data_IF_133960605721
#
_entry.id   IF_133960605721
#
_cell.length_a   1.000
_cell.length_b   1.000
_cell.length_c   1.000
_cell.angle_alpha   90.00
_cell.angle_beta   90.00
_cell.angle_gamma   90.00
#
_symmetry.space_group_name_H-M   'P 1'
#
loop_
_entity.id
_entity.type
_entity.pdbx_description
1 polymer ?
#
# COMPACT_ATOMS: atom_id res chain seq x y z
N UNK A 1 -8.30 8.67 -4.42
CA UNK A 1 -7.26 8.22 -4.09
C UNK A 1 -7.81 6.63 -3.91
N UNK A 2 -8.94 6.30 -3.87
CA UNK A 2 -9.33 4.89 -3.96
C UNK A 2 -9.42 4.12 -5.09
N UNK A 3 -9.06 4.23 -6.26
CA UNK A 3 -9.03 3.75 -7.42
C UNK A 3 -7.47 3.62 -7.56
N UNK A 4 -6.34 3.65 -6.35
CA UNK A 4 -4.76 3.48 -6.49
C UNK A 4 -4.42 2.73 -5.44
N UNK A 5 -3.53 1.78 -5.56
CA UNK A 5 -3.01 1.09 -4.82
C UNK A 5 -1.65 2.04 -3.79
N UNK A 6 -1.42 1.89 -2.28
CA UNK A 6 -0.99 2.16 -2.10
C UNK A 6 1.03 2.23 -2.39
N UNK A 7 1.39 1.71 -3.00
CA UNK A 7 2.57 1.34 -3.14
C UNK A 7 2.88 2.28 -4.81
N UNK A 8 1.68 2.63 -5.42
CA UNK A 8 1.56 3.39 -6.82
C UNK A 8 1.95 4.78 -6.72
N UNK A 9 3.24 5.64 -6.99
CA UNK A 9 3.67 6.84 -6.70
C UNK A 9 2.57 7.73 -7.12
N UNK A 10 1.57 7.15 -7.42
CA UNK A 10 0.31 8.56 -7.22
C UNK A 10 -0.39 8.72 -6.10
N UNK A 11 -0.79 7.61 -5.00
CA UNK A 11 -0.68 6.81 -4.01
C UNK A 11 -0.58 8.61 -3.33
N UNK A 12 1.22 7.97 -3.32
CA UNK A 12 2.06 9.25 -2.74
C UNK A 12 1.92 10.80 -2.66
N UNK A 13 1.79 10.89 -3.93
CA UNK A 13 1.45 12.86 -4.75
C UNK A 13 -0.02 13.25 -4.15
N UNK A 14 -1.12 11.85 -4.04
CA UNK A 14 -2.18 12.69 -3.62
C UNK A 14 -2.67 12.85 -2.13
N UNK A 15 -1.69 11.43 -1.71
CA UNK A 15 -2.38 11.91 -0.03
C UNK A 15 -0.97 13.11 0.25
N UNK A 16 0.21 14.07 -0.14
CA UNK A 16 0.81 15.01 0.04
C UNK A 16 -0.36 16.23 -0.42
N UNK A 17 -1.05 16.12 -1.35
CA UNK A 17 -2.38 17.14 -1.91
C UNK A 17 -3.84 17.30 -0.93
N UNK A 18 -3.44 16.06 -0.25
CA UNK A 18 -4.85 15.65 0.13
C UNK A 18 -4.75 16.93 1.52
N UNK A 19 -3.45 16.05 2.35
CA UNK A 19 -3.12 16.74 3.27
C UNK A 19 -2.82 18.13 3.66
N UNK A 20 -2.21 18.52 2.22
CA UNK A 20 -1.84 20.16 2.22
C UNK A 20 -3.95 20.87 2.54
N UNK A 21 -4.55 20.54 1.72
CA UNK A 21 -5.73 20.60 1.73
C UNK A 21 -6.61 20.48 3.35
N UNK A 22 -6.29 19.56 3.65
CA UNK A 22 -6.60 19.30 5.45
C UNK A 22 -6.25 20.23 6.44
N UNK A 23 -4.82 20.42 6.11
CA UNK A 23 -4.41 21.47 6.76
C UNK A 23 -5.00 22.92 6.81
N UNK A 24 -5.18 23.26 5.41
CA UNK A 24 -6.36 24.55 5.33
C UNK A 24 -7.59 24.71 5.58
N UNK A 25 -8.27 23.13 5.88
CA UNK A 25 -9.02 22.94 5.93
C UNK A 25 -9.75 23.07 7.63
N UNK A 26 -8.09 22.65 8.31
CA UNK A 26 -8.11 22.43 9.83
C UNK A 26 -8.05 23.86 10.54
N UNK A 27 -6.69 24.87 10.03
CA UNK A 27 -6.88 26.14 9.98
C UNK A 27 -7.98 26.97 9.83
N UNK A 28 -8.74 27.09 8.53
CA UNK A 28 -10.23 27.33 8.48
C UNK A 28 -11.03 27.94 9.30
N UNK A 29 -10.93 26.21 9.55
CA UNK A 29 -11.97 26.12 10.93
C UNK A 29 -12.02 26.81 12.37
N UNK A 30 -10.42 26.74 12.63
CA UNK A 30 -10.34 28.05 13.65
C UNK A 30 -10.56 29.45 13.28
N UNK A 31 -10.22 29.67 12.16
CA UNK A 31 -10.65 31.05 11.44
C UNK A 31 -10.22 31.30 9.86
N UNK A 32 -11.24 31.69 8.69
CA UNK A 32 -10.48 31.68 7.58
C UNK A 32 -9.49 32.82 7.19
N UNK A 33 -9.29 34.04 8.30
CA UNK A 33 -8.49 34.49 8.41
C UNK A 33 -7.22 34.55 8.56
N UNK A 34 -6.86 33.80 9.22
CA UNK A 34 -5.51 32.88 9.42
C UNK A 34 -5.31 32.02 8.55
N UNK A 35 -5.97 32.00 6.53
CA UNK A 35 -5.53 31.76 5.47
C UNK A 35 -4.90 33.21 4.46
N UNK A 36 -5.12 34.21 5.16
CA UNK A 36 -4.91 35.53 4.59
C UNK A 36 -3.51 35.98 4.24
N UNK A 37 -2.68 35.97 3.08
CA UNK A 37 -1.77 36.65 3.25
C UNK A 37 -1.70 37.99 3.25
N UNK A 38 -1.03 38.20 4.68
CA UNK A 38 -0.87 39.34 5.60
C UNK A 38 -0.06 40.93 4.69
N UNK A 39 0.60 40.48 3.68
CA UNK A 39 1.08 41.52 2.44
C UNK A 39 0.15 42.57 1.91
N UNK A 40 -1.40 42.16 2.03
CA UNK A 40 -2.02 42.57 1.34
C UNK A 40 -3.79 42.56 2.71
N UNK A 41 -4.00 43.40 3.44
CA UNK A 41 -5.23 43.69 3.85
C UNK A 41 -6.51 42.95 3.48
N UNK A 42 -6.67 43.61 2.20
CA UNK A 42 -7.92 43.23 1.42
C UNK A 42 -8.30 41.73 1.67
N UNK A 43 -7.14 40.64 1.73
CA UNK A 43 -6.71 39.39 1.45
C UNK A 43 -7.91 39.03 2.94
N UNK A 44 -7.58 39.50 3.81
CA UNK A 44 -8.37 39.14 5.43
C UNK A 44 -10.16 39.51 5.53
N UNK A 45 -9.60 41.07 4.01
CA UNK A 45 -11.50 41.15 4.56
C UNK A 45 -12.48 40.20 3.34
N UNK A 46 -11.64 39.58 2.57
CA UNK A 46 -11.74 38.82 1.29
C UNK A 46 -12.45 37.84 2.25
N UNK A 47 -11.25 36.93 3.43
CA UNK A 47 -11.80 35.43 3.92
C UNK A 47 -12.80 35.75 4.85
N UNK A 48 -13.12 36.92 5.19
CA UNK A 48 -14.33 37.19 5.93
C UNK A 48 -15.57 37.53 5.40
N UNK A 49 -15.77 37.07 4.34
CA UNK A 49 -16.62 37.28 2.94
C UNK A 49 -17.21 38.62 2.67
N UNK A 50 -16.34 39.28 2.54
CA UNK A 50 -16.43 41.13 2.07
C UNK A 50 -16.13 40.74 0.67
N UNK A 51 -17.00 41.88 -0.06
CA UNK A 51 -16.47 42.03 -1.66
C UNK A 51 -15.43 42.96 -1.76
N UNK A 52 -14.18 42.50 -2.61
CA UNK A 52 -13.63 43.25 -2.78
C UNK A 52 -13.64 44.57 -3.46
N UNK A 53 -12.40 45.51 -2.41
CA UNK A 53 -12.84 47.17 -2.85
C UNK A 53 -11.61 47.28 -3.99
N UNK A 54 -10.82 46.74 -4.27
CA UNK A 54 -10.02 46.88 -5.64
C UNK A 54 -10.16 46.71 -7.25
N UNK A 55 -9.87 46.90 -7.77
CA UNK A 55 -10.26 46.60 -9.22
C UNK A 55 -9.15 45.38 -9.77
N UNK A 56 -9.83 44.47 -9.93
CA UNK A 56 -8.67 43.39 -10.60
C UNK A 56 -8.31 42.41 -9.18
N UNK A 57 -8.50 42.80 -7.65
CA UNK A 57 -7.59 42.21 -6.79
C UNK A 57 -7.87 40.80 -6.95
N UNK A 58 -6.90 40.00 -6.51
CA UNK A 58 -7.20 38.50 -6.64
C UNK A 58 -6.72 38.16 -5.32
N UNK A 59 -7.65 37.47 -4.49
CA UNK A 59 -6.72 37.28 -3.34
C UNK A 59 -6.12 36.29 -3.13
N UNK A 60 -5.30 36.33 -2.25
CA UNK A 60 -3.86 35.48 -2.26
C UNK A 60 -3.64 34.66 -0.78
N UNK A 61 -3.41 33.53 -0.20
CA UNK A 61 -3.71 32.62 0.82
C UNK A 61 -2.39 32.52 1.18
N UNK A 62 -1.88 31.84 2.34
CA UNK A 62 -0.85 32.01 2.80
C UNK A 62 0.03 30.45 2.29
N UNK A 63 1.42 30.50 2.01
CA UNK A 63 1.83 29.20 2.11
C UNK A 63 1.73 28.28 2.51
N UNK A 64 1.71 26.86 2.26
CA UNK A 64 2.05 25.58 3.03
C UNK A 64 2.59 25.13 4.44
N UNK A 65 3.82 26.20 4.06
CA UNK A 65 4.34 26.08 5.34
C UNK A 65 4.27 26.98 6.29
N UNK A 66 3.68 28.23 5.90
CA UNK A 66 3.00 29.08 7.02
C UNK A 66 1.73 28.41 7.57
N UNK A 67 0.86 27.80 6.83
CA UNK A 67 -0.17 27.16 7.13
C UNK A 67 0.27 25.91 8.77
N UNK A 68 1.53 25.31 7.88
CA UNK A 68 1.47 24.57 9.07
C UNK A 68 2.42 24.86 10.24
N UNK A 69 2.97 26.16 10.17
CA UNK A 69 3.80 26.69 11.31
C UNK A 69 2.51 26.96 12.40
N UNK A 70 1.40 27.88 11.53
CA UNK A 70 0.05 27.70 12.29
C UNK A 70 -0.50 27.10 12.99
N UNK A 71 -0.79 26.09 12.58
CA UNK A 71 -1.27 24.71 13.33
C UNK A 71 -0.33 24.42 13.99
N UNK A 72 0.69 24.35 14.20
CA UNK A 72 1.55 23.66 15.24
C UNK A 72 1.40 24.74 16.67
N UNK A 73 1.20 26.06 16.76
CA UNK A 73 1.15 27.09 17.89
C UNK A 73 -0.09 26.68 18.13
N UNK A 74 -1.18 26.60 17.61
CA UNK A 74 -2.86 26.74 17.51
C UNK A 74 -3.57 25.27 17.93
N UNK A 75 -2.89 23.74 18.13
CA UNK A 75 -3.07 22.55 17.95
C UNK A 75 -1.35 21.59 18.81
N UNK A 76 -1.99 21.61 19.96
CA UNK A 76 -1.41 21.07 21.16
C UNK A 76 -0.79 19.71 20.21
N UNK A 77 -1.74 18.93 19.87
CA UNK A 77 -1.43 17.44 19.23
C UNK A 77 -0.81 17.63 17.94
N UNK A 78 -0.78 18.65 17.30
CA UNK A 78 -0.14 18.61 16.39
C UNK A 78 1.32 19.09 16.93
N UNK A 79 2.21 17.90 17.05
CA UNK A 79 3.52 17.93 17.49
C UNK A 79 4.73 18.48 16.39
N UNK A 80 5.83 18.95 16.69
CA UNK A 80 6.70 19.14 15.63
C UNK A 80 7.02 17.89 14.67
N UNK A 81 7.12 16.59 15.19
CA UNK A 81 7.35 15.54 14.48
C UNK A 81 6.06 15.80 13.74
N UNK A 82 5.24 15.89 14.00
CA UNK A 82 3.95 16.20 12.77
C UNK A 82 3.88 17.18 11.91
N UNK A 83 4.46 18.20 12.15
CA UNK A 83 4.90 19.34 11.53
C UNK A 83 5.76 18.89 10.43
N UNK A 84 6.79 18.35 10.93
CA UNK A 84 7.89 18.51 10.00
C UNK A 84 7.65 17.26 9.17
N UNK A 85 7.16 15.72 9.34
CA UNK A 85 6.80 15.17 8.26
C UNK A 85 6.01 15.98 7.05
N UNK A 86 4.74 16.24 7.63
CA UNK A 86 3.51 17.01 6.74
C UNK A 86 4.49 18.25 6.05
N UNK A 87 5.76 18.77 6.07
CA UNK A 87 6.57 19.68 5.27
C UNK A 87 7.06 18.87 4.64
N UNK A 88 8.40 17.94 4.89
CA UNK A 88 8.71 16.89 4.10
C UNK A 88 7.89 15.92 2.74
N UNK A 89 6.59 15.89 3.30
CA UNK A 89 5.49 15.01 2.57
C UNK A 89 5.00 16.53 1.49
N UNK A 90 5.01 17.47 1.62
CA UNK A 90 5.03 18.52 0.31
C UNK A 90 5.93 18.95 -0.13
N UNK A 91 7.02 18.85 0.14
CA UNK A 91 8.69 18.95 -0.79
C UNK A 91 8.92 17.70 -1.43
N UNK A 92 8.63 17.00 -1.13
CA UNK A 92 7.76 15.82 -2.23
C UNK A 92 7.26 16.15 -3.17
N UNK A 93 6.05 16.16 -2.67
CA UNK A 93 5.52 16.74 -3.97
C UNK A 93 5.79 18.43 -4.88
N UNK A 94 6.15 19.24 -3.94
CA UNK A 94 7.15 19.68 -4.88
C UNK A 94 8.50 19.57 -5.73
N UNK A 95 8.90 18.88 -5.37
CA UNK A 95 10.02 18.04 -6.26
C UNK A 95 9.40 17.30 -7.35
N UNK A 96 8.42 16.16 -7.18
CA UNK A 96 7.72 15.68 -8.46
C UNK A 96 7.52 16.73 -9.63
N UNK A 97 6.66 17.90 -8.69
CA UNK A 97 6.13 18.85 -9.67
C UNK A 97 6.60 20.03 -10.44
N UNK A 98 8.08 20.29 -9.73
CA UNK A 98 9.22 21.52 -10.23
C UNK A 98 10.04 20.70 -10.84
N UNK A 99 10.57 19.42 -10.22
CA UNK A 99 11.84 18.73 -10.97
C UNK A 99 11.86 17.96 -11.70
N UNK A 100 10.59 17.37 -11.92
CA UNK A 100 10.56 15.88 -12.50
C UNK A 100 11.10 14.55 -12.42
N UNK A 101 11.56 14.77 -10.90
CA UNK A 101 12.10 13.90 -10.25
C UNK A 101 11.13 12.96 -9.62
N UNK A 102 11.31 11.87 -9.93
CA UNK A 102 10.31 10.45 -9.46
C UNK A 102 10.32 10.07 -7.58
N UNK A 103 10.08 11.62 -7.17
CA UNK A 103 10.27 11.81 -5.26
C UNK A 103 9.61 10.77 -4.57
N UNK A 104 7.99 10.58 -5.06
CA UNK A 104 7.48 9.10 -4.61
C UNK A 104 7.68 7.83 -5.08
N UNK A 105 8.14 7.44 -6.45
CA UNK A 105 8.19 6.01 -7.19
C UNK A 105 9.35 5.43 -5.73
N UNK A 106 10.22 6.11 -5.38
CA UNK A 106 11.04 5.15 -4.48
C UNK A 106 10.82 5.65 -2.98
N UNK A 107 10.01 5.82 -2.67
CA UNK A 107 8.99 6.19 -1.01
C UNK A 107 8.69 5.25 -0.61
N UNK A 108 9.25 4.08 0.33
CA UNK A 108 8.71 2.99 0.97
C UNK A 108 7.28 3.58 1.97
N UNK A 109 6.45 2.95 1.76
CA UNK A 109 4.87 2.98 2.47
C UNK A 109 5.08 3.18 3.62
N UNK A 110 5.91 2.34 4.39
CA UNK A 110 6.39 2.31 5.45
C UNK A 110 6.75 3.16 6.12
N UNK A 111 7.14 4.31 6.23
CA UNK A 111 8.19 5.39 6.03
C UNK A 111 6.89 6.45 6.19
N UNK A 112 6.19 6.41 5.44
CA UNK A 112 5.18 7.47 5.41
C UNK A 112 3.74 7.54 5.50
N UNK A 113 3.49 6.23 5.04
CA UNK A 113 1.78 6.08 5.20
C UNK A 113 1.21 5.83 6.63
N UNK A 114 1.74 5.72 7.66
CA UNK A 114 1.80 5.47 9.06
C UNK A 114 1.55 6.76 9.76
N UNK A 115 2.42 8.17 8.98
CA UNK A 115 2.58 8.98 9.46
C UNK A 115 1.57 10.33 8.57
N UNK A 116 1.19 9.94 7.92
CA UNK A 116 0.23 10.42 6.94
C UNK A 116 -1.26 9.86 7.64
N UNK A 117 -1.64 8.72 7.52
CA UNK A 117 -2.77 8.82 8.68
C UNK A 117 -2.54 9.36 9.80
N UNK A 118 -1.79 9.45 11.12
CA UNK A 118 -1.46 10.10 11.69
C UNK A 118 -1.61 11.45 11.86
N UNK A 119 -0.97 12.15 10.56
CA UNK A 119 -1.75 13.72 10.56
C UNK A 119 -2.95 13.40 10.46
N UNK A 120 -3.94 12.78 9.93
CA UNK A 120 -4.86 13.43 9.51
C UNK A 120 -5.61 12.99 10.48
N UNK A 121 -5.72 12.36 11.33
CA UNK A 121 -6.37 11.96 12.43
C UNK A 121 -6.00 13.17 13.34
N UNK A 122 -4.89 13.78 14.13
CA UNK A 122 -4.68 14.83 14.56
C UNK A 122 -5.95 16.08 13.80
N UNK A 123 -5.57 16.60 13.04
CA UNK A 123 -5.69 17.40 11.72
C UNK A 123 -7.55 17.34 12.00
N UNK A 124 -8.20 16.22 11.56
CA UNK A 124 -9.85 15.94 11.34
C UNK A 124 -9.83 15.95 13.17
N UNK A 125 -9.26 15.68 14.05
CA UNK A 125 -10.03 15.66 15.54
C UNK A 125 -10.04 17.40 15.84
N UNK A 126 -8.83 18.05 15.38
CA UNK A 126 -9.06 19.69 15.63
C UNK A 126 -10.29 20.20 15.05
N UNK A 127 -11.36 19.70 14.37
CA UNK A 127 -12.48 20.38 13.61
C UNK A 127 -13.35 18.92 14.27
N UNK A 128 -13.23 18.23 15.14
CA UNK A 128 -14.02 17.32 15.88
C UNK A 128 -14.85 16.13 14.90
N UNK A 129 -14.17 16.25 13.75
CA UNK A 129 -13.91 14.95 12.73
C UNK A 129 -13.31 13.80 13.30
N UNK A 130 -13.66 12.63 12.60
CA UNK A 130 -13.05 11.11 13.19
C UNK A 130 -12.23 11.21 11.40
N UNK A 131 -11.20 9.82 11.44
CA UNK A 131 -10.38 9.41 10.76
C UNK A 131 -11.13 8.39 9.69
N UNK A 132 -12.57 8.26 9.92
CA UNK A 132 -13.45 7.63 8.76
C UNK A 132 -14.40 8.59 8.62
N UNK A 133 -14.24 9.59 8.42
CA UNK A 133 -14.95 10.88 7.49
C UNK A 133 -14.00 10.98 6.49
N UNK A 134 -12.95 10.78 6.11
CA UNK A 134 -11.96 10.82 5.39
C UNK A 134 -11.66 9.95 4.87
N UNK A 135 -10.97 8.77 5.25
CA UNK A 135 -10.37 7.51 4.36
C UNK A 135 -11.59 5.93 4.91
N UNK A 136 -11.90 5.52 3.56
CA UNK A 136 -12.78 4.44 3.08
C UNK A 136 -12.20 3.22 4.16
N UNK A 137 -10.79 3.28 4.51
CA UNK A 137 -10.84 2.00 5.59
C UNK A 137 -10.09 2.42 6.71
N UNK A 138 -10.99 2.64 7.72
CA UNK A 138 -10.31 4.19 9.04
C UNK A 138 -9.48 2.50 9.82
N UNK A 139 -10.24 1.51 9.63
CA UNK A 139 -9.45 0.36 10.88
C UNK A 139 -8.09 -0.06 10.39
N UNK A 140 -7.70 -0.06 9.65
CA UNK A 140 -6.65 -0.33 8.60
C UNK A 140 -5.93 0.45 8.59
N UNK A 141 -6.31 2.39 8.64
CA UNK A 141 -5.44 3.07 9.07
C UNK A 141 -5.24 3.08 10.75
N UNK A 142 -5.98 3.03 11.12
CA UNK A 142 -5.55 3.06 12.59
C UNK A 142 -4.34 1.90 13.56
N UNK A 143 -4.68 0.95 12.37
CA UNK A 143 -3.45 -0.02 12.82
C UNK A 143 -2.30 0.11 12.60
N UNK A 144 -2.19 0.88 11.44
CA UNK A 144 -0.67 1.64 10.93
C UNK A 144 -0.44 2.60 11.76
N UNK A 145 -1.65 3.30 12.24
CA UNK A 145 -0.93 4.60 13.46
C UNK A 145 -0.62 4.02 14.19
N UNK A 146 -1.24 2.90 14.94
CA UNK A 146 -0.40 1.91 16.13
C UNK A 146 0.81 1.33 15.69
N UNK A 147 1.14 1.30 14.85
CA UNK A 147 2.51 1.08 14.34
C UNK A 147 3.62 1.68 14.47
N UNK A 148 3.58 2.81 14.38
CA UNK A 148 4.73 3.96 14.92
C UNK A 148 5.15 3.77 16.69
N UNK A 149 4.30 2.91 17.42
CA UNK A 149 5.35 2.21 18.66
C UNK A 149 6.74 2.04 18.59
N UNK A 150 7.39 2.86 19.51
CA UNK A 150 8.85 2.32 19.71
C UNK A 150 9.18 0.68 20.05
N UNK A 151 8.33 1.02 20.76
CA UNK A 151 7.91 -0.82 21.88
C UNK A 151 7.95 -1.74 20.93
N UNK A 152 7.38 -1.84 19.82
CA UNK A 152 7.55 -2.99 18.51
C UNK A 152 9.00 -2.52 18.27
N UNK A 153 9.51 -1.50 17.88
CA UNK A 153 10.96 -1.69 17.31
C UNK A 153 11.94 -1.82 18.19
N UNK A 154 11.85 -2.06 19.33
CA UNK A 154 13.13 -2.58 20.23
C UNK A 154 12.93 -4.14 19.91
N UNK A 155 11.55 -4.36 20.16
CA UNK A 155 11.60 -5.97 20.67
C UNK A 155 11.91 -6.61 18.97
N UNK A 156 11.67 -6.15 17.62
CA UNK A 156 11.83 -6.66 16.56
C UNK A 156 13.75 -6.63 16.09
N UNK A 157 14.26 -5.81 16.61
CA UNK A 157 15.56 -5.81 16.47
C UNK A 157 16.31 -6.49 17.44
N UNK A 158 16.03 -7.31 18.67
CA UNK A 158 16.43 -7.86 19.41
C UNK A 158 16.63 -9.17 18.85
N UNK A 159 15.54 -9.43 18.36
CA UNK A 159 14.70 -11.05 17.69
C UNK A 159 15.63 -10.68 16.10
N UNK A 160 15.88 -9.90 15.40
CA UNK A 160 16.46 -10.02 14.25
C UNK A 160 18.01 -10.28 14.77
N UNK A 161 18.61 -9.90 15.52
CA UNK A 161 20.20 -10.09 16.23
C UNK A 161 20.28 -10.93 16.73
N UNK A 162 19.16 -12.13 17.64
CA UNK A 162 19.33 -13.17 18.09
C UNK A 162 19.20 -14.16 17.06
N UNK A 163 18.28 -14.23 16.27
CA UNK A 163 18.71 -15.12 15.11
C UNK A 163 19.48 -15.26 13.69
N UNK A 164 19.77 -14.09 13.63
CA UNK A 164 21.03 -13.53 13.07
C UNK A 164 22.44 -14.24 13.72
N UNK A 165 22.61 -14.05 14.81
CA UNK A 165 23.27 -15.07 15.31
C UNK A 165 23.60 -16.37 15.26
N UNK A 166 22.63 -16.68 15.38
CA UNK A 166 22.05 -18.15 15.20
C UNK A 166 22.56 -19.18 14.05
N UNK A 167 21.85 -18.08 12.62
CA UNK A 167 22.27 -18.37 11.18
C UNK A 167 23.64 -18.13 11.65
N UNK A 168 24.71 -16.56 11.80
CA UNK A 168 26.56 -16.98 11.78
C UNK A 168 26.48 -18.26 12.51
N UNK A 169 26.42 -18.95 13.34
CA UNK A 169 26.98 -20.17 14.10
C UNK A 169 26.61 -21.38 12.78
N UNK A 170 26.11 -21.18 11.75
CA UNK A 170 25.61 -22.75 11.07
C UNK A 170 26.85 -22.88 10.28
N UNK A 171 27.07 -23.96 9.67
CA UNK A 171 28.02 -24.30 8.78
C UNK A 171 28.07 -23.67 7.68
N UNK A 172 28.99 -23.58 6.36
CA UNK A 172 28.17 -23.77 5.17
C UNK A 172 27.55 -24.17 4.21
N UNK A 173 27.50 -25.65 4.68
CA UNK A 173 27.29 -26.56 4.09
C UNK A 173 25.43 -26.70 4.45
N UNK A 174 25.23 -26.49 5.69
CA UNK A 174 23.89 -26.02 6.20
C UNK A 174 23.04 -24.64 5.83
N UNK A 175 23.91 -23.68 5.80
CA UNK A 175 23.11 -22.21 5.54
C UNK A 175 22.97 -22.59 3.98
N UNK A 176 23.37 -23.59 2.92
CA UNK A 176 23.37 -23.71 1.52
C UNK A 176 21.86 -24.38 1.44
N UNK A 177 21.99 -25.73 2.48
CA UNK A 177 20.76 -26.27 1.96
C UNK A 177 19.66 -25.26 2.33
N UNK A 178 19.86 -25.10 4.02
CA UNK A 178 18.29 -24.05 4.30
C UNK A 178 18.01 -22.78 3.45
N UNK A 179 19.00 -22.33 2.61
CA UNK A 179 18.53 -21.27 1.58
C UNK A 179 18.00 -21.97 0.31
N UNK A 180 18.78 -23.21 0.00
CA UNK A 180 17.97 -23.71 -0.98
C UNK A 180 16.41 -24.65 -1.13
N UNK A 181 16.13 -24.80 0.36
CA UNK A 181 14.87 -25.15 0.73
C UNK A 181 14.28 -23.95 0.91
N UNK A 182 14.28 -22.62 1.17
CA UNK A 182 13.43 -21.58 1.43
C UNK A 182 13.01 -20.81 0.13
N UNK A 183 14.48 -21.26 -0.81
CA UNK A 183 13.82 -21.16 -2.66
C UNK A 183 12.41 -21.51 -2.35
N UNK A 184 12.84 -22.77 -2.72
CA UNK A 184 11.69 -23.78 -2.75
C UNK A 184 10.15 -23.68 -2.16
N UNK A 185 10.34 -22.98 -0.98
CA UNK A 185 9.10 -22.78 -0.25
C UNK A 185 8.75 -21.74 -0.34
N UNK A 186 9.44 -20.24 -0.48
CA UNK A 186 9.31 -18.95 -0.80
C UNK A 186 8.79 -18.96 -1.96
N UNK A 187 7.14 -19.43 -2.70
CA UNK A 187 6.60 -19.67 -3.79
C UNK A 187 5.41 -18.04 -3.90
N UNK A 188 5.99 -17.19 -5.07
CA UNK A 188 4.70 -16.01 -4.80
C UNK A 188 3.46 -16.39 -4.38
N UNK A 189 2.63 -17.33 -5.02
CA UNK A 189 1.42 -17.88 -4.85
C UNK A 189 1.13 -17.98 -3.53
N UNK A 190 1.96 -18.62 -2.65
CA UNK A 190 1.76 -18.19 -1.08
C UNK A 190 1.90 -17.55 -0.09
N UNK A 191 2.54 -16.34 -0.71
CA UNK A 191 2.89 -14.90 -0.12
C UNK A 191 3.67 -14.11 -0.85
N UNK A 192 3.62 -12.94 -0.26
CA UNK A 192 4.89 -11.22 -0.96
C UNK A 192 6.12 -11.95 -0.41
N UNK A 193 7.16 -12.66 -1.34
CA UNK A 193 8.51 -13.14 -1.59
C UNK A 193 9.12 -11.64 -0.84
N UNK A 194 10.01 -11.91 -0.16
CA UNK A 194 10.94 -10.63 0.80
C UNK A 194 12.33 -11.31 0.82
N UNK A 195 13.23 -10.74 1.16
CA UNK A 195 14.71 -10.93 1.89
C UNK A 195 14.51 -10.57 3.35
N UNK A 196 14.67 -12.04 4.06
CA UNK A 196 15.31 -12.28 5.52
C UNK A 196 16.07 -11.27 5.78
N UNK A 197 15.67 -10.15 7.17
CA UNK A 197 16.45 -9.04 7.89
C UNK A 197 17.62 -9.89 8.55
N UNK A 198 17.45 -10.95 8.74
CA UNK A 198 18.42 -11.88 9.57
C UNK A 198 19.74 -12.34 8.85
N UNK A 199 18.99 -13.17 7.76
CA UNK A 199 19.49 -14.28 7.36
C UNK A 199 20.15 -13.87 5.64
N UNK A 200 18.97 -13.12 5.23
CA UNK A 200 19.29 -12.78 3.52
C UNK A 200 18.50 -13.81 3.01
N UNK A 201 17.94 -14.83 3.05
CA UNK A 201 17.42 -16.07 2.27
C UNK A 201 16.06 -15.80 2.50
N UNK A 202 15.33 -16.21 1.23
CA UNK A 202 13.88 -15.64 0.62
C UNK A 202 13.15 -16.08 2.04
N UNK A 203 12.17 -14.91 2.34
CA UNK A 203 11.02 -15.44 2.69
C UNK A 203 10.09 -15.08 2.52
N UNK A 204 8.45 -15.48 3.20
CA UNK A 204 7.37 -14.89 3.06
C UNK A 204 6.74 -14.24 4.28
N UNK A 205 6.10 -12.85 3.54
CA UNK A 205 4.97 -11.74 4.02
C UNK A 205 3.78 -12.61 3.50
N UNK A 206 2.85 -12.46 4.70
CA UNK A 206 1.65 -12.12 4.66
C UNK A 206 1.04 -10.62 5.10
N UNK A 207 -0.47 -10.46 4.63
CA UNK A 207 -0.76 -9.38 4.83
C UNK A 207 -2.70 -9.95 4.87
N UNK A 208 -3.21 -8.37 5.68
CA UNK A 208 -4.76 -8.69 5.29
C UNK A 208 -4.89 -7.63 4.06
N UNK A 209 -5.83 -7.84 3.43
CA UNK A 209 -6.55 -6.81 1.92
C UNK A 209 -7.45 -5.95 2.97
N UNK A 210 -6.71 -4.71 2.45
CA UNK A 210 -7.03 -3.61 3.04
C UNK A 210 -7.55 -2.39 1.88
N UNK A 211 -8.84 -1.84 2.09
CA UNK A 211 -9.35 -0.73 0.79
C UNK A 211 -9.74 -1.42 -0.10
N UNK A 212 -10.26 -0.48 -0.78
CA UNK A 212 -11.34 -1.14 -1.94
C UNK A 212 -10.46 -2.05 -3.19
N UNK A 213 -11.15 -2.92 -3.75
CA UNK A 213 -10.26 -3.67 -4.84
C UNK A 213 -10.36 -2.68 -6.27
N UNK A 214 -9.40 -2.63 -6.98
CA UNK A 214 -9.59 -2.02 -8.58
C UNK A 214 -9.79 -3.66 -9.58
N UNK A 215 -10.40 -3.01 -10.41
CA UNK A 215 -10.61 -4.00 -11.26
C UNK A 215 -10.88 -3.32 -12.60
N UNK A 216 -9.81 -4.26 -13.49
CA UNK A 216 -9.60 -3.90 -14.93
C UNK A 216 -9.95 -5.11 -15.60
N UNK A 217 -10.54 -4.60 -17.01
CA UNK A 217 -10.53 -6.35 -17.72
C UNK A 217 -9.22 -5.97 -18.52
N UNK A 218 -8.49 -6.82 -18.63
CA UNK A 218 -7.11 -6.96 -19.41
C UNK A 218 -7.13 -8.09 -20.16
N UNK A 219 -6.99 -8.71 -21.09
CA UNK A 219 -7.50 -9.33 -22.38
C UNK A 219 -7.94 -10.51 -21.93
N UNK A 220 -9.26 -10.06 -22.10
CA UNK A 220 -10.21 -11.38 -21.43
C UNK A 220 -10.37 -12.08 -20.34
N UNK A 221 -9.53 -11.41 -19.34
CA UNK A 221 -9.57 -11.71 -17.94
C UNK A 221 -10.12 -10.47 -16.97
N UNK A 222 -10.72 -11.18 -15.83
CA UNK A 222 -10.89 -9.32 -14.90
C UNK A 222 -9.61 -9.77 -14.00
N UNK A 223 -8.75 -8.71 -13.82
CA UNK A 223 -7.89 -8.73 -12.86
C UNK A 223 -8.18 -7.71 -11.87
N UNK A 224 -8.38 -8.28 -10.49
CA UNK A 224 -8.91 -7.36 -9.16
C UNK A 224 -7.31 -7.42 -9.01
N UNK A 225 -7.17 -5.81 -8.28
CA UNK A 225 -5.92 -5.41 -7.41
C UNK A 225 -6.65 -5.03 -6.14
N UNK A 226 -6.03 -5.28 -5.36
CA UNK A 226 -6.03 -4.77 -3.75
C UNK A 226 -4.71 -4.84 -3.05
N UNK A 227 -4.97 -3.44 -2.54
CA UNK A 227 -3.61 -3.31 -1.50
C UNK A 227 -3.84 -4.40 -0.15
N UNK A 228 -2.72 -4.88 0.25
CA UNK A 228 -2.83 -5.59 1.33
C UNK A 228 -1.54 -5.30 2.15
N UNK A 229 -2.29 -5.13 3.23
CA UNK A 229 -0.95 -4.68 4.74
C UNK A 229 -0.37 -5.60 5.20
N UNK A 230 0.65 -6.13 5.48
CA UNK A 230 1.54 -6.89 6.39
C UNK A 230 0.93 -7.09 7.57
N UNK A 231 1.06 -8.78 7.63
CA UNK A 231 0.55 -9.06 8.79
C UNK A 231 1.08 -10.17 9.62
N UNK A 232 2.28 -10.44 9.12
CA UNK A 232 3.24 -11.90 9.24
C UNK A 232 4.18 -11.93 8.71
N UNK A 233 5.25 -12.43 8.80
CA UNK A 233 6.40 -12.85 8.47
C UNK A 233 7.21 -14.10 8.41
N UNK A 234 7.77 -14.88 7.75
CA UNK A 234 7.94 -16.18 8.30
C UNK A 234 9.29 -16.36 6.88
N UNK A 235 10.49 -17.12 7.77
CA UNK A 235 11.60 -17.26 7.35
C UNK A 235 12.01 -19.23 7.47
N UNK A 236 11.60 -19.70 6.59
CA UNK A 236 12.23 -21.11 6.87
C UNK A 236 13.76 -21.20 7.20
N UNK A 237 14.41 -20.53 6.66
CA UNK A 237 16.01 -21.06 6.54
C UNK A 237 16.75 -20.42 8.06
N UNK A 238 16.17 -19.52 8.77
CA UNK A 238 16.67 -19.19 9.74
C UNK A 238 15.94 -19.23 11.31
N UNK A 239 14.40 -19.41 10.70
CA UNK A 239 13.36 -19.88 11.57
C UNK A 239 12.59 -18.61 12.09
N UNK A 240 12.77 -17.22 11.68
CA UNK A 240 12.69 -15.65 12.32
C UNK A 240 10.82 -16.02 11.76
N UNK A 241 10.14 -15.62 12.56
CA UNK A 241 8.64 -15.47 12.58
C UNK A 241 8.28 -13.99 13.50
N UNK A 242 7.78 -13.20 12.50
CA UNK A 242 7.23 -11.64 13.10
C UNK A 242 5.60 -11.26 12.71
N UNK A 243 4.74 -11.03 13.75
CA UNK A 243 3.69 -10.78 13.65
C UNK A 243 3.07 -9.75 14.54
N UNK A 244 2.35 -9.29 13.49
CA UNK A 244 2.13 -7.96 14.00
C UNK A 244 2.46 -6.61 13.24
N UNK A 245 1.93 -6.07 12.27
CA UNK A 245 2.48 -4.90 11.89
C UNK A 245 3.08 -4.15 12.06
N UNK A 246 3.00 -3.67 13.43
CA UNK A 246 4.30 -2.92 14.29
C UNK A 246 5.17 -2.98 14.07
N UNK A 247 5.76 -4.47 14.09
CA UNK A 247 7.18 -5.19 14.46
C UNK A 247 7.65 -5.23 13.00
N UNK A 248 6.53 -5.46 12.17
CA UNK A 248 6.90 -5.62 10.30
C UNK A 248 7.71 -4.42 10.00
N UNK A 249 6.99 -3.10 9.87
CA UNK A 249 7.37 -1.67 10.08
C UNK A 249 8.66 -1.68 9.99
N UNK A 250 8.79 -1.86 11.56
CA UNK A 250 10.26 -1.27 12.15
C UNK A 250 11.19 -1.94 11.56
N UNK A 251 11.61 -3.43 11.17
CA UNK A 251 12.27 -3.81 10.49
C UNK A 251 12.37 -3.97 8.58
N UNK A 252 11.26 -3.23 8.37
CA UNK A 252 11.69 -2.63 6.97
C UNK A 252 11.00 -3.52 6.57
N UNK A 253 9.92 -4.21 6.73
CA UNK A 253 9.07 -5.45 6.39
C UNK A 253 7.72 -4.91 5.97
N UNK A 254 7.13 -3.31 6.57
CA UNK A 254 6.13 -3.14 6.64
C UNK A 254 5.28 -2.21 5.08
N UNK A 255 6.00 -2.51 4.19
CA UNK A 255 5.42 -1.53 2.95
C UNK A 255 4.52 -2.29 2.96
N UNK A 256 3.21 -1.51 2.58
CA UNK A 256 1.86 -2.61 1.89
C UNK A 256 2.34 -2.88 0.29
N UNK A 257 1.92 -4.13 0.03
CA UNK A 257 2.07 -4.56 -1.09
C UNK A 257 0.76 -4.74 -2.07
N UNK A 258 0.53 -4.74 -2.99
CA UNK A 258 -0.61 -5.30 -4.16
C UNK A 258 -0.62 -6.45 -4.34
N UNK A 259 -1.67 -7.45 -3.87
CA UNK A 259 -2.21 -8.72 -4.16
C UNK A 259 -3.03 -8.52 -5.56
N UNK A 260 -2.79 -9.30 -6.52
CA UNK A 260 -3.21 -9.38 -8.06
C UNK A 260 -4.09 -10.61 -8.14
N UNK A 261 -5.36 -10.73 -8.11
CA UNK A 261 -6.10 -11.80 -8.53
C UNK A 261 -6.00 -11.48 -10.17
N UNK A 262 -6.87 -13.03 -10.35
CA UNK A 262 -7.28 -12.54 -11.93
C UNK A 262 -7.88 -13.56 -12.57
N UNK A 263 -8.99 -13.79 -12.80
CA UNK A 263 -10.46 -14.28 -13.06
C UNK A 263 -10.46 -14.18 -14.46
N UNK A 264 -11.47 -15.47 -15.28
CA UNK A 264 -11.54 -15.60 -16.17
C UNK A 264 -12.95 -14.80 -16.09
N UNK A 265 -13.59 -14.24 -17.36
CA UNK A 265 -15.31 -13.48 -16.74
C UNK A 265 -16.09 -14.33 -16.11
N UNK A 266 -16.63 -15.48 -16.96
CA UNK A 266 -16.97 -16.32 -16.18
C UNK A 266 -17.26 -16.93 -14.97
N UNK A 267 -15.50 -17.21 -14.51
CA UNK A 267 -15.33 -17.48 -12.99
C UNK A 267 -15.58 -16.58 -12.37
N UNK A 268 -15.36 -14.78 -12.67
CA UNK A 268 -16.01 -13.97 -12.27
C UNK A 268 -17.43 -13.49 -11.72
N UNK A 269 -18.21 -13.59 -12.95
CA UNK A 269 -19.54 -13.58 -12.78
C UNK A 269 -20.43 -14.70 -12.40
N UNK A 270 -19.31 -16.34 -12.28
CA UNK A 270 -20.30 -17.58 -11.55
C UNK A 270 -21.11 -17.73 -12.58
N UNK A 271 -20.75 -17.66 -13.63
CA UNK A 271 -21.61 -18.22 -15.11
C UNK A 271 -21.53 -19.58 -15.09
N UNK A 272 -20.61 -20.17 -14.49
CA UNK A 272 -20.30 -21.83 -14.23
C UNK A 272 -20.70 -22.12 -12.76
N UNK A 273 -21.78 -23.33 -13.04
CA UNK A 273 -21.74 -23.89 -11.50
C UNK A 273 -20.26 -25.23 -11.86
N UNK A 274 -19.47 -25.48 -10.63
CA UNK A 274 -18.84 -26.61 -10.48
C UNK A 274 -19.64 -27.99 -11.55
N UNK A 275 -20.80 -27.70 -11.82
CA UNK A 275 -21.64 -29.09 -12.70
C UNK A 275 -21.17 -28.43 -13.73
N UNK A 276 -21.46 -27.52 -14.42
CA UNK A 276 -21.25 -26.87 -15.82
C UNK A 276 -19.69 -27.48 -16.27
N UNK A 277 -18.48 -27.17 -15.32
CA UNK A 277 -17.62 -27.17 -15.10
C UNK A 277 -16.82 -28.47 -15.23
N UNK A 278 -17.32 -29.72 -14.86
CA UNK A 278 -17.28 -31.29 -14.52
C UNK A 278 -18.37 -31.59 -15.91
N UNK A 279 -19.07 -31.11 -16.06
CA UNK A 279 -19.59 -31.39 -17.51
C UNK A 279 -18.86 -31.32 -18.78
N UNK A 280 -18.28 -30.15 -18.52
CA UNK A 280 -17.17 -29.83 -20.04
C UNK A 280 -15.93 -30.66 -19.76
N UNK A 281 -15.70 -30.69 -18.51
CA UNK A 281 -14.16 -31.47 -18.61
C UNK A 281 -14.67 -33.03 -18.79
N UNK A 282 -15.79 -33.49 -18.41
CA UNK A 282 -16.00 -35.13 -19.36
C UNK A 282 -16.18 -34.95 -20.76
N UNK A 283 -17.16 -33.99 -21.51
CA UNK A 283 -17.29 -33.87 -22.92
C UNK A 283 -15.90 -33.91 -23.91
N UNK A 284 -15.09 -32.79 -22.90
CA UNK A 284 -13.34 -33.11 -23.85
C UNK A 284 -12.82 -34.19 -23.83
N UNK A 285 -13.11 -34.87 -22.85
CA UNK A 285 -12.42 -36.50 -22.49
C UNK A 285 -13.02 -37.36 -23.44
N UNK A 286 -14.39 -37.18 -23.96
CA UNK A 286 -15.21 -38.16 -25.03
C UNK A 286 -14.93 -37.69 -26.17
N UNK A 287 -15.07 -36.65 -26.07
CA UNK A 287 -14.46 -36.04 -28.23
C UNK A 287 -12.78 -36.44 -28.12
N UNK A 288 -11.90 -36.37 -27.29
CA UNK A 288 -10.65 -36.92 -27.37
C UNK A 288 -10.42 -38.48 -27.46
N UNK A 289 -11.29 -39.29 -27.14
CA UNK A 289 -11.92 -41.03 -26.66
C UNK A 289 -12.01 -40.95 -28.29
N UNK A 290 -13.32 -40.54 -29.17
CA UNK A 290 -13.80 -40.49 -30.70
C UNK A 290 -12.80 -40.34 -31.43
N UNK A 291 -12.47 -39.09 -31.52
CA UNK A 291 -10.70 -38.80 -32.81
C UNK A 291 -10.20 -39.82 -32.64
N UNK A 292 -9.69 -40.43 -31.37
CA UNK A 292 -8.63 -41.78 -30.69
C UNK A 292 -9.26 -43.24 -31.59
N UNK A 293 -10.60 -43.20 -32.35
CA UNK A 293 -11.40 -44.41 -32.79
C UNK A 293 -11.52 -44.22 -34.14
N UNK A 294 -11.15 -43.54 -34.96
CA UNK A 294 -11.87 -43.00 -36.12
C UNK A 294 -10.77 -43.67 -37.16
N UNK A 295 -9.44 -44.21 -36.82
CA UNK A 295 -8.90 -44.80 -37.94
C UNK A 295 -8.04 -46.27 -37.54
N UNK A 296 -8.92 -46.90 -37.76
CA UNK A 296 -8.72 -48.16 -38.32
C UNK A 296 -10.07 -49.02 -39.26
N UNK A 297 -9.32 -48.74 -40.56
CA UNK A 297 -10.11 -48.91 -41.80
C UNK A 297 -9.24 -49.99 -41.98
N UNK A 298 -9.60 -51.52 -42.35
CA UNK A 298 -8.86 -52.15 -42.93
C UNK A 298 -8.19 -52.51 -43.86
N UNK A 299 -7.36 -52.83 -44.41
CA UNK A 299 -6.36 -53.28 -45.94
C UNK A 299 -5.54 -54.46 -45.77
N UNK A 300 -5.90 -55.46 -46.13
CA UNK A 300 -5.67 -57.07 -46.11
C UNK A 300 -3.64 -56.63 -46.88
N UNK A 301 -2.93 -57.91 -46.00
CA UNK A 301 -1.97 -57.67 -46.85
C UNK A 301 -2.04 -58.88 -48.22
N UNK A 302 -1.64 -58.13 -49.07
CA UNK A 302 -1.47 -59.14 -50.17
C UNK A 302 0.27 -60.12 -50.10
N UNK A 303 -0.09 -61.00 -50.22
CA UNK A 303 0.66 -62.49 -50.15
C UNK A 303 0.29 -62.86 -51.96
N UNK A 304 1.48 -62.20 -52.57
CA UNK A 304 2.01 -63.42 -53.53
C UNK A 304 2.84 -62.82 -54.65
N UNK A 305 3.72 -63.43 -54.87
CA UNK A 305 5.34 -63.31 -55.85
C UNK A 305 5.93 -62.25 -55.91
#
# INVERSE_FOLDING_TARGET
MEDLTADEWQFGFWSALSLELLARAALAHISPSLLADLRDWRNIEYSLGRAPTAKKFKPRSIPTAEVLLRLKEMIPEFTEEIQGFCSQHADKRNSELHTGELAFASYKTSLWLPKFYLSCRVLLASMGQQLSDFVGDADAAEALIVSLSEAAAMAVTQDIAAYARVWQDKTAEEKDEASLAAMNWALRQSGHRVECPACKSHALIHGTPSGSVIRKLSDDLVEEKQRVIPASFECIACGLRIAGFSKLSACGLGDAFTSTSRYTPAEFFGLYSEDNLDEARNEGYEEGLEEGRGENSDFEPDWNE
#
